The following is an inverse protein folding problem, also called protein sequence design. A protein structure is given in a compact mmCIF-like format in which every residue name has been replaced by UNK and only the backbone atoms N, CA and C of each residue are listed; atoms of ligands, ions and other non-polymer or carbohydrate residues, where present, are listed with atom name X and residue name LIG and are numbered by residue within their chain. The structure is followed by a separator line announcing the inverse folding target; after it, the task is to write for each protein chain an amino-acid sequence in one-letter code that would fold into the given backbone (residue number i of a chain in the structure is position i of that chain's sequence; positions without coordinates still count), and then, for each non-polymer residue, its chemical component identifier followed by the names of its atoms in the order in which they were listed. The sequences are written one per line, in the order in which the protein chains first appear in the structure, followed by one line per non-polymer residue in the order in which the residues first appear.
data_IF_567188755617
#
_entry.id   IF_567188755617
#
_cell.length_a   1.000
_cell.length_b   1.000
_cell.length_c   1.000
_cell.angle_alpha   90.00
_cell.angle_beta   90.00
_cell.angle_gamma   90.00
#
_symmetry.space_group_name_H-M   'P 1'
#
loop_
_entity.id
_entity.type
_entity.pdbx_description
1 polymer ?
#
# COMPACT_ATOMS: atom_id res chain seq x y z
N UNK A 1 -26.71 -25.28 4.85
CA UNK A 1 -25.71 -24.27 5.65
C UNK A 1 -24.68 -23.90 5.08
N UNK A 2 -24.72 -22.73 5.05
CA UNK A 2 -22.95 -22.51 3.97
C UNK A 2 -22.08 -22.45 5.14
N UNK A 3 -20.75 -23.24 5.15
CA UNK A 3 -19.99 -22.86 5.19
C UNK A 3 -18.90 -21.50 6.17
N UNK A 4 -20.10 -21.35 7.17
CA UNK A 4 -19.38 -19.83 7.27
C UNK A 4 -17.96 -19.59 7.75
N UNK A 5 -17.19 -20.43 7.26
CA UNK A 5 -15.52 -20.23 7.89
C UNK A 5 -15.01 -19.75 6.96
N UNK A 6 -15.60 -19.15 6.07
CA UNK A 6 -14.60 -18.43 5.02
C UNK A 6 -14.08 -17.11 5.59
N UNK A 7 -12.54 -17.15 5.55
CA UNK A 7 -12.01 -15.78 6.16
C UNK A 7 -12.19 -14.44 5.27
N UNK A 8 -13.03 -13.40 5.84
CA UNK A 8 -13.48 -12.57 4.61
C UNK A 8 -12.16 -11.55 4.94
N UNK A 9 -11.28 -11.51 6.24
CA UNK A 9 -10.53 -10.42 6.20
C UNK A 9 -9.69 -10.95 7.17
N UNK A 10 -8.05 -10.81 6.27
CA UNK A 10 -6.84 -11.38 7.19
C UNK A 10 -6.35 -10.19 7.49
N UNK A 11 -5.64 -10.18 9.01
CA UNK A 11 -4.20 -8.73 9.27
C UNK A 11 -3.45 -9.93 9.51
N UNK A 12 -1.98 -9.74 8.77
CA UNK A 12 -0.91 -10.68 9.54
C UNK A 12 0.28 -9.76 9.76
N UNK A 13 0.81 -9.35 10.84
CA UNK A 13 1.72 -8.78 11.19
C UNK A 13 1.61 -7.40 11.05
N UNK A 14 0.77 -6.58 10.72
CA UNK A 14 0.66 -5.11 10.86
C UNK A 14 0.98 -4.11 11.86
N UNK A 15 1.78 -3.28 11.39
CA UNK A 15 2.70 -2.11 12.05
C UNK A 15 2.42 -1.31 11.38
N UNK A 16 2.45 0.11 12.13
CA UNK A 16 1.98 1.56 11.57
C UNK A 16 2.46 2.43 12.68
N UNK A 17 3.87 2.78 11.71
CA UNK A 17 4.32 3.75 12.53
C UNK A 17 4.28 4.81 12.31
N UNK A 18 4.23 6.35 12.33
CA UNK A 18 4.21 7.76 12.19
C UNK A 18 5.62 8.39 12.42
N UNK A 19 6.22 8.91 11.91
CA UNK A 19 7.71 9.68 11.94
C UNK A 19 7.45 10.83 13.03
N UNK A 20 8.05 11.12 14.12
CA UNK A 20 8.08 11.98 14.81
C UNK A 20 9.33 12.83 14.74
N UNK A 21 9.86 13.27 13.94
CA UNK A 21 11.03 14.11 14.03
C UNK A 21 12.02 12.75 13.61
N UNK A 22 12.91 12.58 14.44
CA UNK A 22 13.95 11.35 14.42
C UNK A 22 13.40 10.49 15.18
N UNK A 23 12.32 10.41 15.71
CA UNK A 23 11.78 8.75 16.20
C UNK A 23 10.43 8.40 15.70
N UNK A 24 10.67 7.20 15.71
CA UNK A 24 9.03 6.68 15.62
C UNK A 24 7.97 6.45 16.39
N UNK A 25 6.83 7.19 16.06
CA UNK A 25 5.33 6.96 17.09
C UNK A 25 5.25 6.06 16.53
N UNK A 26 5.47 3.80 17.33
CA UNK A 26 4.54 3.09 17.42
C UNK A 26 3.19 2.64 16.84
N UNK A 27 2.60 3.86 16.45
CA UNK A 27 0.77 3.51 16.78
C UNK A 27 0.26 2.18 16.93
N UNK A 28 0.62 1.32 15.79
CA UNK A 28 0.21 -0.43 15.83
C UNK A 28 1.46 -0.90 15.74
N UNK A 29 1.66 -2.34 16.48
CA UNK A 29 2.63 -2.64 16.66
C UNK A 29 2.61 -4.43 16.51
N UNK A 30 2.94 -4.69 15.64
CA UNK A 30 2.92 -6.60 15.68
C UNK A 30 1.02 -7.04 15.54
N UNK A 31 0.27 -6.80 14.96
CA UNK A 31 -1.05 -6.87 15.21
C UNK A 31 -1.91 -8.11 13.85
N UNK A 32 -1.61 -9.20 14.85
CA UNK A 32 -2.70 -9.70 13.51
C UNK A 32 -3.74 -10.78 14.04
N UNK A 33 -5.02 -10.76 13.23
CA UNK A 33 -6.08 -11.05 13.50
C UNK A 33 -6.87 -11.80 12.18
N UNK A 34 -8.05 -12.67 12.16
CA UNK A 34 -8.94 -12.76 11.25
C UNK A 34 -9.98 -12.80 11.38
N UNK A 35 -11.48 -12.12 10.45
CA UNK A 35 -12.22 -12.00 10.05
C UNK A 35 -13.34 -12.91 9.61
N UNK A 36 -14.13 -13.44 9.88
CA UNK A 36 -14.91 -14.61 9.44
C UNK A 36 -16.06 -14.09 8.22
N UNK A 37 -16.77 -14.34 7.15
CA UNK A 37 -17.97 -13.84 6.23
C UNK A 37 -19.26 -13.99 7.55
N UNK A 38 -19.51 -12.79 8.02
CA UNK A 38 -20.61 -12.78 8.81
C UNK A 38 -20.90 -12.43 10.25
N UNK A 39 -19.03 -12.64 10.38
CA UNK A 39 -18.93 -12.41 12.23
C UNK A 39 -18.84 -10.75 12.37
N UNK A 40 -19.38 -10.38 13.37
CA UNK A 40 -19.17 -9.11 14.29
C UNK A 40 -17.98 -9.10 15.07
N UNK A 41 -17.05 -8.58 14.58
CA UNK A 41 -15.92 -8.07 15.25
C UNK A 41 -15.80 -6.94 15.62
N UNK A 42 -14.96 -6.53 16.90
CA UNK A 42 -14.67 -5.37 18.06
C UNK A 42 -13.75 -5.18 18.28
N UNK A 43 -12.85 -4.03 18.28
CA UNK A 43 -11.72 -3.58 18.57
C UNK A 43 -12.08 -3.03 19.74
N UNK A 44 -11.37 -3.51 21.31
CA UNK A 44 -12.09 -2.65 22.10
C UNK A 44 -10.07 -2.29 22.87
N UNK A 45 -10.30 -1.32 23.72
CA UNK A 45 -8.78 -0.78 24.15
C UNK A 45 -9.61 0.39 24.73
N UNK A 46 -7.98 1.41 25.62
CA UNK A 46 -8.28 2.20 25.62
C UNK A 46 -8.16 3.39 24.74
N UNK A 47 -8.48 4.75 25.64
CA UNK A 47 -8.22 5.97 24.21
C UNK A 47 -6.33 6.25 24.11
N UNK A 48 -6.01 5.51 22.90
CA UNK A 48 -5.10 6.19 22.25
C UNK A 48 -4.73 4.92 21.79
N UNK A 49 -4.92 3.52 21.98
CA UNK A 49 -4.44 2.32 21.78
C UNK A 49 -4.08 1.93 20.45
N UNK A 50 -4.56 3.02 19.20
CA UNK A 50 -4.46 2.18 18.40
C UNK A 50 -5.72 1.84 17.33
N UNK A 51 -6.70 1.52 17.97
CA UNK A 51 -8.11 1.36 17.34
C UNK A 51 -8.18 1.95 15.82
N UNK A 52 -8.40 3.34 16.04
CA UNK A 52 -8.74 4.16 14.89
C UNK A 52 -7.53 3.64 14.16
N UNK A 53 -6.59 3.64 13.99
CA UNK A 53 -4.97 3.47 13.79
C UNK A 53 -5.48 2.35 12.63
N UNK A 54 -5.53 1.51 13.57
CA UNK A 54 -6.20 -0.03 12.73
C UNK A 54 -7.05 -0.20 11.88
N UNK A 55 -8.18 0.41 12.17
CA UNK A 55 -9.34 0.82 11.29
C UNK A 55 -8.56 1.34 9.56
N UNK A 56 -8.33 2.15 10.21
CA UNK A 56 -7.80 3.24 8.70
C UNK A 56 -6.48 2.63 7.71
N UNK A 57 -5.85 1.69 8.67
CA UNK A 57 -5.16 0.88 8.00
C UNK A 57 -5.90 0.15 6.74
N UNK A 58 -6.32 -1.13 7.72
CA UNK A 58 -7.47 -1.54 6.72
C UNK A 58 -8.09 -1.06 5.69
N UNK A 59 -8.42 0.16 6.09
CA UNK A 59 -9.37 0.46 5.02
C UNK A 59 -8.41 1.69 3.38
N UNK A 60 -6.97 1.23 3.90
CA UNK A 60 -6.16 2.00 3.08
C UNK A 60 -6.00 3.32 3.25
N UNK A 61 -6.72 4.07 4.43
CA UNK A 61 -6.26 5.55 4.10
C UNK A 61 -4.61 5.71 4.62
N UNK A 62 -4.26 4.66 5.50
CA UNK A 62 -2.82 4.61 5.54
C UNK A 62 -1.88 3.62 4.64
N UNK A 63 -0.62 4.27 4.06
CA UNK A 63 0.70 3.04 3.50
C UNK A 63 0.81 2.77 5.31
N UNK A 64 0.95 1.29 5.26
CA UNK A 64 0.95 0.65 6.53
C UNK A 64 2.45 0.34 6.51
N UNK A 65 3.25 0.47 7.49
CA UNK A 65 4.53 0.63 7.79
C UNK A 65 5.93 -0.96 7.08
N UNK A 66 4.65 -2.10 8.31
CA UNK A 66 4.95 -3.47 7.56
C UNK A 66 3.51 -4.46 7.94
N UNK A 67 3.76 -5.91 7.35
CA UNK A 67 2.77 -6.45 7.61
C UNK A 67 2.06 -6.35 6.16
N UNK A 68 0.69 -6.97 6.35
CA UNK A 68 0.18 -7.71 5.01
C UNK A 68 -1.56 -7.98 5.58
N UNK A 69 -2.10 -7.37 4.64
CA UNK A 69 -3.77 -6.90 4.71
C UNK A 69 -4.60 -7.93 3.67
N UNK A 70 -4.99 -9.12 4.01
CA UNK A 70 -5.77 -10.02 2.72
C UNK A 70 -7.42 -9.53 2.92
N UNK A 71 -8.32 -9.16 1.76
CA UNK A 71 -9.79 -9.32 1.87
C UNK A 71 -9.98 -10.38 0.39
N UNK A 72 -11.06 -11.49 1.33
CA UNK A 72 -11.54 -12.40 0.22
C UNK A 72 -10.19 -13.09 -0.25
N UNK A 73 -9.18 -13.49 0.07
CA UNK A 73 -7.92 -13.84 0.28
C UNK A 73 -7.07 -13.03 -0.73
N UNK A 74 -7.15 -12.30 -1.33
CA UNK A 74 -6.76 -10.99 -2.55
C UNK A 74 -5.95 -10.11 -1.25
N UNK A 75 -4.50 -10.15 -1.94
CA UNK A 75 -3.57 -9.35 -0.81
C UNK A 75 -4.13 -7.80 -1.23
N UNK A 76 -3.86 -6.54 -0.35
CA UNK A 76 -5.08 -5.48 -0.33
C UNK A 76 -3.85 -4.18 0.16
N UNK A 77 -3.37 -4.36 0.97
CA UNK A 77 -2.16 -3.69 1.62
C UNK A 77 -0.64 -4.69 1.78
N UNK A 78 0.19 -3.87 1.48
CA UNK A 78 1.73 -4.25 2.07
C UNK A 78 2.44 -3.86 2.68
N UNK A 79 3.22 -3.83 3.93
CA UNK A 79 4.20 -2.85 4.29
C UNK A 79 5.33 -2.82 3.36
N UNK A 80 6.24 -1.66 2.96
CA UNK A 80 7.74 -1.55 2.49
C UNK A 80 8.90 -0.83 2.84
N UNK A 81 8.52 0.11 3.93
CA UNK A 81 8.99 0.67 4.86
C UNK A 81 10.43 0.28 4.95
N UNK A 82 10.87 -1.59 5.51
CA UNK A 82 11.70 -1.81 5.93
C UNK A 82 12.72 -1.97 4.43
N UNK A 83 11.98 -1.96 3.36
CA UNK A 83 12.71 -2.11 2.28
C UNK A 83 13.46 -0.70 1.76
N UNK A 84 12.45 0.58 2.05
CA UNK A 84 13.06 1.91 1.97
C UNK A 84 14.00 2.18 2.75
N UNK A 85 14.09 1.62 3.70
CA UNK A 85 15.13 1.78 5.09
C UNK A 85 16.16 1.25 4.88
N UNK A 86 15.95 0.16 4.59
CA UNK A 86 17.80 -0.30 3.71
C UNK A 86 17.96 0.38 2.82
N UNK A 87 17.75 0.46 1.97
CA UNK A 87 18.09 1.44 0.56
C UNK A 87 18.39 2.79 1.29
N UNK A 88 17.82 3.70 2.30
CA UNK A 88 18.50 4.66 2.72
C UNK A 88 19.59 4.58 3.62
N UNK A 89 20.22 3.07 4.12
CA UNK A 89 20.95 2.93 5.26
C UNK A 89 21.91 2.60 4.22
N UNK A 90 21.82 1.92 3.19
CA UNK A 90 22.66 1.06 2.19
C UNK A 90 23.43 2.30 1.26
N UNK A 91 23.01 3.75 1.11
CA UNK A 91 23.16 4.84 0.51
C UNK A 91 23.93 5.77 1.74
N UNK A 92 23.56 5.95 2.96
CA UNK A 92 24.17 6.40 3.43
C UNK A 92 25.51 5.71 4.08
N UNK A 93 25.84 4.56 3.86
CA UNK A 93 26.60 3.75 4.64
C UNK A 93 27.95 4.21 3.50
N UNK A 94 27.40 3.73 2.04
CA UNK A 94 27.77 4.09 0.33
C UNK A 94 28.89 5.25 0.63
N UNK A 95 28.28 6.09 1.02
CA UNK A 95 28.57 7.95 1.33
C UNK A 95 29.93 7.97 2.34
N UNK A 96 29.17 7.37 3.14
CA UNK A 96 30.32 7.32 4.74
C UNK A 96 31.58 6.40 3.92
N UNK A 97 31.60 5.38 3.09
CA UNK A 97 32.76 4.67 2.68
C UNK A 97 33.47 5.53 1.81
N UNK A 98 32.64 5.93 0.32
CA UNK A 98 33.04 6.83 -0.14
C UNK A 98 34.37 7.92 0.36
N UNK A 99 33.54 8.56 1.37
CA UNK A 99 34.20 9.47 2.07
C UNK A 99 35.31 9.24 2.60
N UNK A 100 35.53 8.10 3.19
CA UNK A 100 36.73 7.80 4.41
C UNK A 100 37.77 7.48 2.86
N UNK A 101 37.13 6.83 1.96
CA UNK A 101 38.54 6.23 1.11
C UNK A 101 38.98 7.21 0.41
N UNK A 102 38.37 8.78 -0.16
CA UNK A 102 38.87 9.88 -0.53
C UNK A 102 39.67 10.76 0.51
N UNK A 103 39.51 10.37 1.88
CA UNK A 103 40.15 10.94 2.69
C UNK A 103 41.99 9.93 2.94
N UNK A 104 41.55 9.00 2.77
CA UNK A 104 43.19 8.02 2.83
C UNK A 104 43.96 8.27 1.30
N UNK A 105 45.01 9.56 1.16
CA UNK A 105 45.79 10.09 0.78
C UNK A 105 46.33 8.95 -0.52
N UNK A 106 45.32 8.38 -1.37
CA UNK A 106 45.95 7.02 -2.22
C UNK A 106 45.71 8.02 -3.68
N UNK A 107 46.44 7.28 -4.58
CA UNK A 107 46.13 7.14 -6.11
C UNK A 107 45.15 7.09 -6.69
N UNK A 108 44.73 8.31 -7.58
CA UNK A 108 43.27 8.48 -8.07
C UNK A 108 42.71 6.83 -8.67
N UNK A 109 43.64 6.31 -9.17
CA UNK A 109 42.95 4.91 -9.49
C UNK A 109 42.47 4.14 -8.81
N UNK A 110 43.10 3.80 -7.69
CA UNK A 110 42.70 3.07 -6.23
C UNK A 110 41.56 3.71 -6.05
N UNK A 111 41.38 5.65 -5.83
CA UNK A 111 40.07 5.89 -5.44
C UNK A 111 39.05 5.54 -6.22
N UNK A 112 39.27 5.59 -7.43
CA UNK A 112 38.19 5.45 -8.77
C UNK A 112 38.54 4.23 -8.65
N UNK A 113 38.70 2.71 -8.65
CA UNK A 113 38.42 1.95 -8.42
C UNK A 113 37.75 1.23 -7.61
N UNK A 114 37.80 1.79 -6.18
CA UNK A 114 37.47 1.41 -4.64
C UNK A 114 35.74 2.14 -4.94
N UNK A 115 35.53 3.74 -5.28
CA UNK A 115 34.14 4.14 -5.72
C UNK A 115 34.02 3.33 -6.81
N UNK A 116 34.26 2.42 -7.75
CA UNK A 116 33.24 2.03 -8.36
C UNK A 116 32.81 0.65 -7.79
N UNK A 117 33.33 -0.16 -7.16
CA UNK A 117 33.45 -1.06 -6.46
C UNK A 117 31.77 -0.89 -5.16
N UNK A 118 32.23 0.13 -4.64
CA UNK A 118 31.10 0.78 -3.62
C UNK A 118 30.19 0.73 -4.42
N UNK A 119 29.90 1.44 -5.10
CA UNK A 119 28.67 2.07 -5.84
C UNK A 119 28.01 0.73 -6.78
N UNK A 120 28.81 -0.28 -7.56
CA UNK A 120 28.01 -1.72 -7.72
C UNK A 120 27.39 -2.77 -6.58
N UNK A 121 28.20 -2.45 -5.67
CA UNK A 121 27.25 -2.89 -4.30
C UNK A 121 26.05 -2.66 -3.86
N UNK A 122 26.08 -0.70 -3.81
CA UNK A 122 25.36 0.10 -3.53
C UNK A 122 23.87 -0.12 -4.77
N UNK A 123 24.35 -0.46 -6.01
CA UNK A 123 23.12 -1.15 -7.40
C UNK A 123 22.56 -2.03 -7.13
N UNK A 124 23.29 -3.34 -6.39
CA UNK A 124 23.00 -4.36 -6.23
C UNK A 124 21.76 -4.59 -5.16
N UNK A 125 22.24 -3.95 -4.49
CA UNK A 125 21.31 -3.97 -2.97
C UNK A 125 20.35 -2.92 -3.18
N UNK A 126 20.31 -2.08 -3.86
CA UNK A 126 19.00 -0.71 -4.22
C UNK A 126 18.17 -1.28 -5.20
N UNK A 127 18.53 -2.60 -5.95
CA UNK A 127 17.95 -3.15 -6.97
C UNK A 127 17.15 -4.46 -6.53
N UNK A 128 17.40 -4.89 -5.32
CA UNK A 128 17.05 -6.33 -4.75
C UNK A 128 16.04 -5.77 -3.97
N UNK A 129 15.96 -4.81 -3.21
CA UNK A 129 14.83 -4.27 -2.28
C UNK A 129 13.99 -3.30 -3.19
N UNK A 130 13.92 -2.62 -4.29
CA UNK A 130 13.51 -2.12 -5.42
C UNK A 130 12.56 -3.54 -5.49
N UNK A 131 13.33 -4.49 -6.12
CA UNK A 131 11.93 -5.68 -6.63
C UNK A 131 11.11 -5.92 -5.81
N UNK A 132 11.58 -6.50 -4.15
CA UNK A 132 10.64 -6.50 -3.14
C UNK A 132 9.72 -5.72 -2.91
N UNK A 133 9.93 -4.36 -3.04
CA UNK A 133 9.12 -3.29 -2.69
C UNK A 133 8.00 -3.48 -3.94
N UNK A 134 8.22 -4.04 -5.36
CA UNK A 134 7.38 -4.10 -6.97
C UNK A 134 6.60 -5.29 -6.34
N UNK A 135 7.13 -6.27 -6.08
CA UNK A 135 7.06 -7.83 -5.70
C UNK A 135 5.58 -7.96 -4.74
N UNK A 136 6.18 -6.62 -3.89
CA UNK A 136 5.06 -6.55 -2.24
C UNK A 136 3.80 -5.98 -2.97
N UNK A 137 3.86 -5.05 -3.97
CA UNK A 137 2.52 -4.69 -4.11
C UNK A 137 2.32 -4.72 -5.88
N UNK A 138 2.32 -5.97 -6.49
CA UNK A 138 1.68 -5.97 -7.79
C UNK A 138 0.50 -6.72 -6.86
N UNK A 139 -0.08 -8.10 -6.48
CA UNK A 139 -1.21 -7.92 -5.98
C UNK A 139 -2.23 -7.00 -5.58
N UNK A 140 -1.72 -5.91 -4.72
CA UNK A 140 -1.92 -4.77 -4.57
C UNK A 140 -3.23 -3.91 -5.70
N UNK A 141 -2.53 -3.87 -6.44
CA UNK A 141 -2.39 -2.54 -7.36
C UNK A 141 -2.89 -3.77 -8.90
N UNK A 142 -3.14 -5.03 -8.52
CA UNK A 142 -4.06 -5.72 -9.42
C UNK A 142 -5.62 -5.67 -9.03
N UNK A 143 -5.69 -5.99 -7.78
CA UNK A 143 -6.86 -5.67 -6.83
C UNK A 143 -7.33 -4.12 -7.04
N UNK A 144 -6.63 -3.33 -6.88
CA UNK A 144 -7.29 -2.02 -7.09
C UNK A 144 -8.28 -1.90 -8.52
N UNK A 145 -7.08 -2.21 -9.58
CA UNK A 145 -7.36 -2.57 -10.98
C UNK A 145 -8.94 -2.62 -11.26
N UNK A 146 -8.90 -4.42 -11.02
CA UNK A 146 -10.35 -5.05 -10.65
C UNK A 146 -11.59 -4.38 -10.08
N UNK A 147 -11.07 -3.84 -8.70
CA UNK A 147 -12.27 -3.22 -8.18
C UNK A 147 -12.74 -1.94 -8.69
N UNK A 148 -11.34 -1.16 -9.58
CA UNK A 148 -12.34 0.22 -10.21
C UNK A 148 -13.03 -0.03 -11.37
N UNK A 149 -12.44 -1.40 -12.44
CA UNK A 149 -13.00 -1.75 -13.61
C UNK A 149 -14.54 -2.47 -13.06
N UNK A 150 -14.60 -2.81 -11.96
CA UNK A 150 -16.17 -3.46 -11.49
C UNK A 150 -16.96 -2.30 -11.34
N UNK A 151 -16.86 -1.36 -10.40
CA UNK A 151 -17.24 -0.25 -9.85
C UNK A 151 -17.51 0.35 -11.21
N UNK A 152 -16.72 0.34 -12.17
CA UNK A 152 -17.07 1.49 -13.83
C UNK A 152 -18.17 0.54 -14.39
N UNK A 153 -17.85 -0.59 -14.71
CA UNK A 153 -19.29 -1.84 -14.78
C UNK A 153 -20.72 -1.56 -14.63
N UNK A 154 -20.56 -1.41 -13.53
CA UNK A 154 -21.44 -1.40 -12.63
C UNK A 154 -22.59 0.15 -12.36
N UNK A 155 -21.49 1.01 -12.80
CA UNK A 155 -21.92 2.50 -12.45
C UNK A 155 -22.67 2.54 -14.47
N UNK A 156 -22.33 1.82 -15.63
CA UNK A 156 -22.67 2.04 -16.61
C UNK A 156 -23.90 0.95 -16.80
N UNK A 157 -23.69 0.44 -16.30
CA UNK A 157 -25.19 -0.84 -15.96
C UNK A 157 -26.20 0.01 -15.41
N UNK A 158 -26.04 0.95 -14.09
CA UNK A 158 -26.73 1.73 -13.37
C UNK A 158 -27.09 2.78 -14.25
N UNK A 159 -26.90 3.16 -15.15
CA UNK A 159 -27.11 4.64 -16.20
C UNK A 159 -27.95 3.81 -17.47
N UNK A 160 -27.16 2.71 -17.66
CA UNK A 160 -28.25 2.03 -18.83
C UNK A 160 -29.81 1.59 -18.26
N UNK A 161 -29.80 1.22 -17.52
CA UNK A 161 -30.85 1.02 -17.16
C UNK A 161 -31.88 2.03 -16.31
N UNK A 162 -31.68 3.21 -16.24
CA UNK A 162 -32.45 4.16 -15.80
C UNK A 162 -32.24 5.36 -17.08
N UNK A 163 -31.64 4.97 -18.67
CA UNK A 163 -31.87 5.44 -19.70
C UNK A 163 -32.98 4.98 -20.41
N UNK A 164 -33.00 3.60 -20.23
CA UNK A 164 -34.57 2.64 -20.78
C UNK A 164 -35.86 2.85 -19.83
N UNK A 165 -35.79 3.58 -19.05
CA UNK A 165 -36.84 3.81 -17.88
C UNK A 165 -37.20 5.24 -18.04
N UNK A 166 -35.89 6.22 -18.74
CA UNK A 166 -36.76 7.67 -19.21
C UNK A 166 -37.19 7.70 -20.19
N UNK A 167 -37.09 7.02 -21.50
CA UNK A 167 -38.58 6.82 -22.25
C UNK A 167 -38.83 8.18 -22.87
N UNK A 168 -37.04 8.17 -23.38
CA UNK A 168 -37.23 9.30 -24.45
C UNK A 168 -36.98 11.05 -24.27
N UNK A 169 -37.76 11.48 -22.15
CA UNK A 169 -37.71 12.36 -21.93
C UNK A 169 -36.37 13.38 -21.62
N UNK A 170 -36.42 14.13 -22.68
CA UNK A 170 -35.05 15.07 -22.69
C UNK A 170 -34.33 15.56 -21.73
N UNK A 171 -35.28 15.97 -20.74
CA UNK A 171 -35.17 16.26 -19.76
C UNK A 171 -34.22 15.61 -18.58
N UNK A 172 -35.21 14.64 -18.31
CA UNK A 172 -34.52 13.59 -17.98
C UNK A 172 -33.03 12.54 -18.36
N UNK A 173 -32.99 12.88 -19.13
CA UNK A 173 -31.88 12.10 -19.83
C UNK A 173 -30.44 13.11 -19.77
N UNK A 174 -30.97 14.58 -19.90
CA UNK A 174 -29.65 15.70 -19.35
C UNK A 174 -29.27 15.49 -17.79
N UNK A 175 -30.15 15.29 -17.04
CA UNK A 175 -29.87 15.18 -15.55
C UNK A 175 -29.05 13.91 -15.38
N UNK A 176 -29.55 12.55 -16.05
CA UNK A 176 -28.97 11.27 -15.79
C UNK A 176 -27.31 11.45 -16.43
N UNK A 177 -27.09 12.22 -17.42
CA UNK A 177 -25.85 12.52 -17.99
C UNK A 177 -24.58 13.13 -17.14
N UNK A 178 -25.79 14.22 -16.56
CA UNK A 178 -24.33 15.00 -15.42
C UNK A 178 -24.43 13.62 -14.24
N UNK A 179 -25.52 13.77 -13.59
CA UNK A 179 -25.12 12.58 -12.63
C UNK A 179 -23.92 11.83 -12.84
N UNK A 180 -23.93 10.85 -14.08
CA UNK A 180 -23.05 9.89 -14.91
C UNK A 180 -21.85 10.44 -14.46
N UNK A 181 -21.32 11.53 -15.55
CA UNK A 181 -20.50 12.33 -15.46
C UNK A 181 -19.74 12.56 -14.18
N UNK A 182 -20.33 12.96 -12.99
CA UNK A 182 -20.04 13.40 -11.85
C UNK A 182 -19.54 12.44 -11.44
N UNK A 183 -20.17 11.05 -10.84
CA UNK A 183 -20.14 9.34 -10.52
C UNK A 183 -18.94 9.04 -10.88
N UNK A 184 -18.49 8.91 -12.70
CA UNK A 184 -17.94 8.62 -13.23
C UNK A 184 -16.00 9.24 -12.85
N UNK A 185 -16.10 10.29 -12.56
CA UNK A 185 -15.16 10.77 -12.08
C UNK A 185 -14.17 10.60 -10.60
N UNK A 186 -15.51 9.88 -9.74
CA UNK A 186 -15.09 9.46 -8.99
C UNK A 186 -14.62 8.02 -8.60
N UNK A 187 -15.27 6.76 -9.38
CA UNK A 187 -15.43 6.62 -9.77
C UNK A 187 -13.38 5.63 -10.09
#
# INVERSE_FOLDING_TARGET
MENNNEVLLKVDHLCQYFRMGHKDLKAVDDVSFEIKKGEAFGLVGESGCGKTTTGRSIIKLYDITSGTIYFKGQKISAGTRSYKDAISKARSEAKKKIKALRAEKKDNSEISAGTEKINNELRAVVADNRSKIRNAKVDCKEVDRQYSKSRVEALHAEYNEKLRTANGNHAAIKALDKEYKQKYRVA
#
